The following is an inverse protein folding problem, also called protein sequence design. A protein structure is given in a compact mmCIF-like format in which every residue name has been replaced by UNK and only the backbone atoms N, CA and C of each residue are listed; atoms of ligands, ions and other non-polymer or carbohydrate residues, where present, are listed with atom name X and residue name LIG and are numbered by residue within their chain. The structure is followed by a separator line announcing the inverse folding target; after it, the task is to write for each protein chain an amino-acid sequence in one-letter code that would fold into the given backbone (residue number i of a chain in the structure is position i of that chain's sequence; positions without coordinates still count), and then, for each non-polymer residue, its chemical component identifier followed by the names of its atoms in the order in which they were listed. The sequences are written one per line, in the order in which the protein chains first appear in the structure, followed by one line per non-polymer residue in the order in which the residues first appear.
data_IF_333090980713
#
_entry.id   IF_333090980713
#
_cell.length_a   1.000
_cell.length_b   1.000
_cell.length_c   1.000
_cell.angle_alpha   90.00
_cell.angle_beta   90.00
_cell.angle_gamma   90.00
#
_symmetry.space_group_name_H-M   'P 1'
#
loop_
_entity.id
_entity.type
_entity.pdbx_description
1 polymer ?
#
# COMPACT_ATOMS: atom_id res chain seq x y z
N UNK A 1 18.40 5.46 29.40
CA UNK A 1 18.58 5.41 27.83
C UNK A 1 18.18 6.35 26.98
N UNK A 2 18.78 7.25 25.97
CA UNK A 2 18.27 8.21 24.96
C UNK A 2 17.33 7.33 24.22
N UNK A 3 15.96 8.08 24.39
CA UNK A 3 14.88 7.27 23.61
C UNK A 3 15.03 7.97 21.91
N UNK A 4 14.76 6.99 20.82
CA UNK A 4 14.75 7.45 19.51
C UNK A 4 13.78 8.22 18.91
N UNK A 5 13.86 8.93 18.25
CA UNK A 5 13.05 9.93 17.86
C UNK A 5 12.58 9.46 16.66
N UNK A 6 11.23 8.93 16.66
CA UNK A 6 10.44 8.35 15.37
C UNK A 6 9.71 9.55 14.75
N UNK A 7 10.09 9.43 13.52
CA UNK A 7 9.27 9.87 12.51
C UNK A 7 7.91 9.63 12.15
N UNK A 8 6.80 10.00 12.44
CA UNK A 8 5.42 8.98 11.60
C UNK A 8 4.60 10.53 10.72
N UNK A 9 5.50 9.63 9.11
CA UNK A 9 5.02 10.51 8.50
C UNK A 9 4.07 10.46 7.36
N UNK A 10 3.08 11.21 7.30
CA UNK A 10 1.73 11.29 6.60
C UNK A 10 1.40 12.97 5.58
N UNK A 11 0.15 12.90 5.54
CA UNK A 11 -0.19 13.52 4.47
C UNK A 11 -0.07 13.17 2.67
N UNK A 12 1.02 13.99 1.94
CA UNK A 12 1.02 13.34 0.63
C UNK A 12 -0.08 14.32 -0.31
N UNK A 13 0.00 13.97 -1.15
CA UNK A 13 0.02 14.34 -2.49
C UNK A 13 -1.42 14.12 -3.89
N UNK A 14 -1.61 13.05 -2.96
CA UNK A 14 -3.03 12.33 -3.56
C UNK A 14 -4.17 12.58 -2.83
N UNK A 15 -5.35 11.62 -3.50
CA UNK A 15 -6.76 11.76 -2.77
C UNK A 15 -6.86 11.02 -1.60
N UNK A 16 -5.88 11.06 -1.54
CA UNK A 16 -5.54 9.66 0.03
C UNK A 16 -5.10 10.02 1.23
N UNK A 17 -4.80 11.60 1.27
CA UNK A 17 -4.35 12.27 2.23
C UNK A 17 -5.27 12.71 3.44
N UNK A 18 -6.34 12.56 3.82
CA UNK A 18 -7.04 11.81 4.99
C UNK A 18 -6.64 10.68 5.35
N UNK A 19 -6.83 9.52 4.37
CA UNK A 19 -6.96 8.33 5.07
C UNK A 19 -5.13 8.06 5.85
N UNK A 20 -4.08 8.95 5.17
CA UNK A 20 -3.14 8.92 5.64
C UNK A 20 -2.82 9.41 7.04
N UNK A 21 -3.53 10.77 7.25
CA UNK A 21 -3.40 10.95 8.76
C UNK A 21 -3.99 10.19 9.86
N UNK A 22 -5.54 9.46 9.55
CA UNK A 22 -6.04 8.41 9.92
C UNK A 22 -4.96 7.46 10.16
N UNK A 23 -4.28 6.92 9.49
CA UNK A 23 -2.90 6.05 9.47
C UNK A 23 -2.05 6.05 10.46
N UNK A 24 -1.79 7.72 10.85
CA UNK A 24 -0.26 7.80 11.44
C UNK A 24 -1.14 7.80 12.65
N UNK A 25 -2.53 8.60 12.99
CA UNK A 25 -3.11 8.72 14.02
C UNK A 25 -3.22 7.05 14.83
N UNK A 26 -3.68 6.14 13.96
CA UNK A 26 -3.84 4.31 14.35
C UNK A 26 -2.14 4.50 15.03
N UNK A 27 -0.87 4.56 14.30
CA UNK A 27 0.40 4.30 14.16
C UNK A 27 0.95 4.97 15.80
N UNK A 28 0.19 6.51 15.78
CA UNK A 28 0.87 7.26 17.11
C UNK A 28 -0.25 6.60 18.45
N UNK A 29 -0.77 5.90 18.12
CA UNK A 29 -1.68 5.14 19.35
C UNK A 29 -0.96 4.07 19.86
N UNK A 30 -0.41 3.09 19.07
CA UNK A 30 0.35 2.18 19.17
C UNK A 30 2.00 1.82 19.52
N UNK A 31 2.64 3.22 18.97
CA UNK A 31 4.03 3.57 19.39
C UNK A 31 4.21 3.63 20.99
N UNK A 32 5.18 2.09 21.12
CA UNK A 32 5.79 2.69 22.57
C UNK A 32 6.32 3.69 23.20
N UNK A 33 6.23 4.10 23.81
CA UNK A 33 6.44 5.29 24.39
C UNK A 33 7.40 5.73 25.62
N UNK A 34 7.55 4.10 25.86
CA UNK A 34 8.51 4.08 27.02
C UNK A 34 9.86 3.78 26.20
N UNK A 35 9.89 3.38 25.10
CA UNK A 35 11.15 3.25 23.86
C UNK A 35 11.18 4.26 23.22
N UNK A 36 10.18 4.91 22.30
CA UNK A 36 10.60 5.94 21.44
C UNK A 36 9.90 7.18 21.77
N UNK A 37 10.39 8.29 20.91
CA UNK A 37 9.67 9.54 20.99
C UNK A 37 9.53 10.09 19.49
N UNK A 38 8.34 9.32 19.33
CA UNK A 38 7.20 9.80 17.87
C UNK A 38 6.46 11.41 17.78
N UNK A 39 7.25 11.69 16.79
CA UNK A 39 6.72 13.52 16.10
C UNK A 39 5.77 12.61 14.74
N UNK A 40 5.04 13.40 14.64
CA UNK A 40 4.13 13.42 13.35
C UNK A 40 4.73 14.60 12.59
N UNK A 41 4.71 13.75 11.10
CA UNK A 41 5.60 14.94 10.02
C UNK A 41 4.44 15.08 8.93
N UNK A 42 4.07 16.08 8.76
CA UNK A 42 2.34 16.17 7.91
C UNK A 42 3.35 16.91 6.39
N UNK A 43 3.65 15.93 5.43
CA UNK A 43 3.65 16.37 4.22
C UNK A 43 2.87 17.04 3.19
N UNK A 44 3.05 18.21 3.22
CA UNK A 44 2.01 18.98 2.01
C UNK A 44 3.10 19.48 0.93
N UNK A 45 2.54 20.85 0.23
CA UNK A 45 2.97 20.65 -1.41
C UNK A 45 3.81 22.37 -1.03
N UNK A 46 3.57 22.86 0.21
CA UNK A 46 3.91 23.92 0.05
C UNK A 46 5.64 24.02 1.86
N UNK A 47 4.84 22.81 2.73
CA UNK A 47 5.86 22.52 3.67
C UNK A 47 5.82 20.81 3.66
N UNK A 48 6.58 20.51 4.75
CA UNK A 48 6.65 19.13 5.85
C UNK A 48 6.64 20.18 7.36
N UNK A 49 5.70 19.76 7.88
CA UNK A 49 5.10 19.71 8.94
C UNK A 49 5.20 19.12 10.03
N UNK A 50 5.98 19.78 11.29
CA UNK A 50 6.03 18.99 12.42
C UNK A 50 5.06 18.80 13.66
N UNK A 51 4.21 17.82 13.92
CA UNK A 51 4.17 17.79 15.10
C UNK A 51 4.64 17.23 16.12
N UNK A 52 4.94 17.79 17.48
CA UNK A 52 6.16 17.30 17.82
C UNK A 52 5.62 16.58 19.15
N UNK A 53 5.34 15.19 19.38
CA UNK A 53 4.90 14.08 19.82
C UNK A 53 3.70 13.60 19.36
N UNK A 54 3.42 14.64 18.25
CA UNK A 54 1.71 13.78 17.81
C UNK A 54 0.76 15.27 17.82
N UNK A 55 1.48 16.50 18.61
CA UNK A 55 0.71 17.77 19.07
C UNK A 55 0.93 18.48 18.13
N UNK A 56 -0.08 19.41 17.28
CA UNK A 56 -0.05 20.52 17.07
C UNK A 56 0.43 21.74 17.32
N UNK A 57 1.23 22.11 16.90
CA UNK A 57 2.41 23.30 17.81
C UNK A 57 1.76 24.49 17.11
N UNK A 58 1.66 25.27 18.55
CA UNK A 58 0.99 27.05 18.26
C UNK A 58 1.69 27.41 16.97
N UNK A 59 3.25 27.79 16.99
CA UNK A 59 3.41 28.30 15.69
C UNK A 59 4.19 26.89 14.47
N UNK A 60 4.13 27.04 13.30
CA UNK A 60 4.32 25.44 12.32
C UNK A 60 6.06 25.88 12.66
N UNK A 61 5.68 24.29 12.93
CA UNK A 61 7.83 24.04 13.02
C UNK A 61 8.01 23.13 11.66
N UNK A 62 9.22 23.08 10.66
CA UNK A 62 9.31 22.76 9.70
C UNK A 62 10.39 21.77 9.47
N UNK A 63 10.29 20.96 9.05
CA UNK A 63 11.81 20.05 8.84
C UNK A 63 12.48 20.48 8.48
N UNK A 64 13.90 20.45 8.82
CA UNK A 64 15.01 20.86 7.41
C UNK A 64 15.27 19.90 7.30
N UNK A 65 15.27 20.07 5.77
CA UNK A 65 14.82 18.83 4.46
C UNK A 65 16.30 18.13 4.37
N UNK A 66 17.65 19.16 5.18
CA UNK A 66 19.07 18.95 4.52
C UNK A 66 19.64 17.33 5.12
N UNK A 67 18.91 17.66 6.66
CA UNK A 67 19.46 16.57 7.62
C UNK A 67 18.25 15.58 8.14
N UNK A 68 16.87 15.94 7.67
CA UNK A 68 15.88 15.34 8.24
C UNK A 68 15.45 15.64 9.73
N UNK A 69 15.69 17.17 10.36
CA UNK A 69 15.94 17.71 12.17
C UNK A 69 14.78 18.65 11.93
N UNK A 70 14.77 19.10 13.25
CA UNK A 70 13.96 19.74 13.29
C UNK A 70 13.85 20.60 14.50
N UNK A 71 13.78 22.36 14.66
CA UNK A 71 13.84 23.18 15.96
C UNK A 71 12.79 23.18 17.14
N UNK A 72 12.75 22.67 18.15
CA UNK A 72 12.03 22.75 18.83
C UNK A 72 12.50 23.27 20.10
N UNK A 73 11.85 24.24 21.35
CA UNK A 73 11.93 24.73 22.63
C UNK A 73 13.54 24.87 22.70
N UNK A 74 14.20 25.52 21.65
CA UNK A 74 15.51 25.77 21.32
C UNK A 74 16.44 25.02 21.52
N UNK A 75 15.81 23.31 21.70
CA UNK A 75 16.77 22.07 20.53
C UNK A 75 16.82 22.03 19.42
N UNK A 76 17.57 21.34 18.84
CA UNK A 76 17.93 20.94 17.70
C UNK A 76 18.08 19.07 17.63
N UNK A 77 16.38 18.57 17.28
CA UNK A 77 15.88 17.05 17.18
C UNK A 77 16.26 16.94 16.07
N UNK A 78 16.94 15.45 15.89
CA UNK A 78 17.32 14.92 14.89
C UNK A 78 16.26 13.66 15.30
N UNK A 79 15.73 13.09 13.80
CA UNK A 79 14.90 12.08 13.63
C UNK A 79 15.47 10.30 13.18
N UNK A 80 15.57 9.42 13.62
CA UNK A 80 16.40 8.86 13.59
C UNK A 80 15.60 7.37 13.01
N UNK A 81 14.67 7.23 12.80
CA UNK A 81 13.47 6.85 11.91
C UNK A 81 12.22 6.81 11.14
N UNK A 82 11.48 6.78 10.23
CA UNK A 82 10.60 7.24 9.32
C UNK A 82 9.31 6.34 9.50
N UNK A 83 8.65 6.18 9.78
CA UNK A 83 7.39 5.49 9.89
C UNK A 83 6.32 5.81 8.65
N UNK A 84 6.40 5.67 7.48
CA UNK A 84 5.68 5.94 6.25
C UNK A 84 4.75 5.90 6.02
N UNK A 85 3.75 6.58 6.23
CA UNK A 85 1.71 6.31 6.14
C UNK A 85 1.44 7.21 4.81
N UNK A 86 2.11 7.75 4.24
CA UNK A 86 1.66 8.63 2.76
C UNK A 86 1.04 7.77 1.71
N UNK A 87 0.19 7.77 1.39
CA UNK A 87 -0.46 6.87 -0.03
C UNK A 87 -0.63 7.58 -0.84
N UNK A 88 0.27 7.09 -1.89
CA UNK A 88 0.34 7.73 -3.35
C UNK A 88 1.92 8.46 -2.96
N UNK A 89 1.50 9.44 -3.57
CA UNK A 89 2.69 10.16 -4.25
C UNK A 89 3.02 11.33 -3.08
N UNK A 90 4.64 11.76 -2.14
CA UNK A 90 5.79 10.91 -2.26
C UNK A 90 5.83 9.17 -1.76
N UNK A 91 4.79 8.58 -1.01
CA UNK A 91 5.28 7.52 -0.11
C UNK A 91 4.84 6.60 -0.57
N UNK A 92 4.67 6.58 -1.62
CA UNK A 92 4.26 4.84 -2.61
C UNK A 92 5.08 4.46 -4.25
N UNK A 93 6.15 5.62 -4.35
CA UNK A 93 6.41 6.10 -5.64
C UNK A 93 7.98 6.21 -5.43
N UNK A 94 8.77 6.02 -4.35
CA UNK A 94 10.17 5.71 -4.49
C UNK A 94 10.92 7.11 -3.47
N UNK A 95 9.96 8.08 -3.85
CA UNK A 95 10.48 9.27 -3.91
C UNK A 95 10.91 9.58 -2.69
N UNK A 96 10.24 9.56 -1.69
CA UNK A 96 10.51 9.58 0.19
C UNK A 96 11.18 8.77 0.49
N UNK A 97 11.29 7.87 -0.33
CA UNK A 97 12.70 6.73 0.12
C UNK A 97 14.03 6.99 -0.12
N UNK A 98 13.99 7.70 -1.56
CA UNK A 98 15.13 7.86 -2.15
C UNK A 98 15.87 9.51 -1.45
N UNK A 99 14.66 10.36 -1.24
CA UNK A 99 14.97 11.47 -0.09
C UNK A 99 16.03 10.70 1.11
N UNK A 100 15.04 9.75 1.57
CA UNK A 100 15.57 9.18 2.78
C UNK A 100 16.84 8.53 3.19
N UNK A 101 17.08 7.97 1.82
CA UNK A 101 18.28 7.30 1.67
C UNK A 101 19.52 8.35 1.73
N UNK A 102 19.12 9.42 0.61
CA UNK A 102 20.08 10.47 0.98
C UNK A 102 20.26 10.95 2.37
N UNK A 103 19.44 11.33 3.31
CA UNK A 103 20.17 11.89 4.28
C UNK A 103 20.31 10.38 5.39
N UNK A 104 19.99 9.33 5.37
CA UNK A 104 20.32 8.28 6.12
C UNK A 104 19.44 7.88 7.35
N UNK A 105 18.45 8.38 7.36
CA UNK A 105 17.58 7.73 7.96
C UNK A 105 16.34 6.53 7.25
N UNK A 106 17.09 5.27 8.35
CA UNK A 106 15.93 4.27 7.94
C UNK A 106 14.53 4.38 7.75
N UNK A 107 13.85 3.71 6.98
CA UNK A 107 12.45 3.45 7.27
C UNK A 107 11.76 2.20 7.35
N UNK A 108 10.00 2.32 6.83
CA UNK A 108 9.41 0.79 7.28
C UNK A 108 8.94 0.36 5.86
N UNK A 109 9.46 1.02 4.95
CA UNK A 109 9.18 0.21 3.55
C UNK A 109 10.02 -0.17 2.64
N UNK A 110 9.71 -0.58 1.46
CA UNK A 110 10.96 -1.08 0.62
C UNK A 110 12.05 0.36 -0.10
N UNK A 111 13.07 0.05 -0.42
CA UNK A 111 13.61 1.15 -1.12
C UNK A 111 13.13 1.68 -1.97
N UNK A 112 13.76 2.45 -2.62
CA UNK A 112 12.86 3.30 -3.66
C UNK A 112 12.59 2.63 -5.18
N UNK A 113 13.66 1.75 -5.75
CA UNK A 113 13.29 0.50 -6.34
C UNK A 113 11.74 -0.35 -6.70
N UNK A 114 11.81 -0.86 -5.13
CA UNK A 114 10.23 -1.64 -4.69
C UNK A 114 9.27 -0.83 -4.78
N UNK A 115 9.49 0.16 -4.44
CA UNK A 115 8.09 1.11 -4.09
C UNK A 115 8.07 1.66 -5.49
N UNK A 116 8.56 2.30 -6.43
CA UNK A 116 8.43 2.16 -7.90
C UNK A 116 7.92 1.42 -8.60
N UNK A 117 8.46 -0.09 -8.36
CA UNK A 117 7.68 -0.67 -8.88
C UNK A 117 6.20 -1.55 -8.73
N UNK A 118 6.09 -1.70 -7.49
CA UNK A 118 4.82 -1.81 -7.09
C UNK A 118 3.76 -1.01 -7.23
N UNK A 119 4.34 0.97 -6.86
CA UNK A 119 3.47 1.58 -7.54
C UNK A 119 2.61 1.52 -8.60
N UNK A 120 3.57 0.86 -9.55
CA UNK A 120 3.34 0.68 -10.80
C UNK A 120 2.49 -0.58 -11.48
N UNK A 121 1.63 -0.77 -11.31
CA UNK A 121 0.68 -2.11 -11.41
C UNK A 121 0.88 -3.08 -12.60
N UNK A 122 1.33 -2.53 -13.48
CA UNK A 122 1.87 -2.91 -15.04
C UNK A 122 3.31 -3.66 -14.89
N UNK A 123 4.03 -2.80 -14.41
CA UNK A 123 5.38 -3.45 -14.23
C UNK A 123 5.48 -4.21 -13.09
N UNK A 124 4.93 -3.90 -11.95
CA UNK A 124 4.57 -5.45 -11.02
C UNK A 124 4.16 -6.39 -11.48
N UNK A 125 3.14 -6.20 -11.59
CA UNK A 125 2.83 -7.57 -12.55
C UNK A 125 3.61 -8.20 -13.61
N UNK A 126 4.63 -7.23 -14.46
CA UNK A 126 4.84 -8.06 -15.46
C UNK A 126 6.33 -8.56 -14.94
N UNK A 127 6.52 -8.11 -14.00
CA UNK A 127 7.88 -8.79 -13.08
C UNK A 127 7.77 -10.28 -12.26
N UNK A 128 6.62 -9.72 -11.25
CA UNK A 128 5.61 -10.85 -10.70
C UNK A 128 5.59 -12.24 -11.41
N UNK A 129 5.08 -12.21 -12.98
CA UNK A 129 4.52 -12.88 -13.90
C UNK A 129 5.80 -13.91 -14.74
N UNK A 130 7.14 -13.01 -14.32
CA UNK A 130 8.43 -14.14 -14.71
C UNK A 130 8.54 -15.30 -13.91
N UNK A 131 7.74 -15.32 -12.63
CA UNK A 131 7.69 -16.30 -11.75
C UNK A 131 6.78 -17.81 -12.12
N UNK A 132 7.15 -18.85 -12.50
CA UNK A 132 6.01 -19.76 -13.18
C UNK A 132 4.78 -20.16 -12.00
N UNK A 133 4.92 -20.12 -10.80
CA UNK A 133 3.80 -20.49 -10.11
C UNK A 133 2.77 -18.93 -9.42
N UNK A 134 3.44 -17.60 -9.86
CA UNK A 134 2.24 -16.31 -9.48
C UNK A 134 1.72 -16.00 -10.85
N UNK A 135 0.48 -16.03 -10.64
CA UNK A 135 -0.61 -15.75 -11.27
C UNK A 135 -1.32 -14.14 -11.59
N UNK A 136 -1.10 -13.29 -12.71
CA UNK A 136 -1.35 -12.43 -12.37
C UNK A 136 -2.28 -11.75 -14.02
N UNK A 137 -3.15 -11.06 -13.94
CA UNK A 137 -4.35 -10.88 -14.85
C UNK A 137 -3.54 -10.70 -16.12
N UNK A 138 -4.08 -11.03 -17.26
CA UNK A 138 -4.01 -10.76 -18.70
C UNK A 138 -3.95 -9.44 -18.80
N UNK A 139 -3.43 -8.04 -19.43
CA UNK A 139 -3.37 -6.71 -19.38
C UNK A 139 -2.77 -6.38 -20.60
N UNK A 140 -3.39 -4.96 -21.22
CA UNK A 140 -3.11 -4.21 -21.77
C UNK A 140 -2.76 -2.46 -21.09
N UNK A 141 -1.51 -1.97 -21.37
CA UNK A 141 -0.86 -1.13 -20.69
C UNK A 141 -1.33 0.09 -21.93
N UNK A 142 -1.99 1.36 -21.92
CA UNK A 142 -2.15 2.38 -22.48
C UNK A 142 -1.31 4.02 -21.98
N UNK A 143 -0.87 4.29 -22.85
CA UNK A 143 0.03 5.65 -22.73
C UNK A 143 -0.76 6.73 -23.47
N UNK A 144 -1.03 7.90 -22.76
CA UNK A 144 -1.79 8.94 -23.27
C UNK A 144 -0.93 9.51 -25.07
N UNK A 145 0.52 9.16 -24.57
CA UNK A 145 1.42 9.94 -25.72
C UNK A 145 1.35 8.82 -26.92
N UNK A 146 1.56 7.70 -26.81
CA UNK A 146 1.38 6.77 -27.51
C UNK A 146 -0.07 5.89 -28.29
N UNK A 147 0.16 5.96 -29.70
CA UNK A 147 -0.85 5.03 -30.18
C UNK A 147 -1.07 4.07 -29.80
N UNK A 148 -2.59 3.84 -29.88
CA UNK A 148 -3.23 2.70 -28.70
C UNK A 148 -3.86 1.66 -29.97
N UNK A 149 -3.92 0.43 -29.18
CA UNK A 149 -4.70 -0.52 -29.83
C UNK A 149 -6.08 -0.48 -30.21
N UNK A 150 -6.71 -0.33 -31.51
CA UNK A 150 -8.15 -0.65 -31.40
C UNK A 150 -8.86 -1.02 -29.90
N UNK A 151 -10.55 -0.47 -30.09
CA UNK A 151 -11.16 -1.18 -28.90
C UNK A 151 -11.57 -2.62 -29.77
N UNK A 152 -11.60 -2.79 -30.82
CA UNK A 152 -11.49 -3.96 -30.63
C UNK A 152 -10.45 -5.07 -30.85
N UNK A 153 -9.56 -4.47 -31.02
CA UNK A 153 -8.29 -5.39 -30.42
C UNK A 153 -8.13 -5.91 -29.08
N UNK A 154 -8.39 -4.71 -28.27
CA UNK A 154 -8.50 -4.69 -26.52
C UNK A 154 -9.76 -5.99 -26.22
N UNK A 155 -10.66 -6.17 -26.91
CA UNK A 155 -11.85 -6.80 -26.29
C UNK A 155 -11.52 -8.54 -26.77
N UNK A 156 -11.01 -8.67 -28.17
CA UNK A 156 -10.54 -9.91 -28.87
C UNK A 156 -9.53 -10.49 -27.92
N UNK A 157 -8.49 -9.50 -27.63
CA UNK A 157 -7.16 -10.03 -25.87
C UNK A 157 -8.13 -9.93 -25.01
N UNK A 158 -8.72 -9.22 -24.38
CA UNK A 158 -8.95 -9.43 -22.70
C UNK A 158 -10.33 -9.77 -22.62
N UNK A 159 -11.26 -10.05 -23.61
CA UNK A 159 -12.81 -10.30 -23.61
C UNK A 159 -13.18 -9.35 -22.31
N UNK A 160 -14.27 -9.16 -22.77
CA UNK A 160 -15.91 -8.51 -21.51
C UNK A 160 -16.23 -9.55 -20.76
N UNK A 161 -16.66 -9.56 -19.88
CA UNK A 161 -16.06 -7.78 -18.87
C UNK A 161 -14.66 -7.65 -18.47
N UNK A 162 -13.91 -6.65 -18.60
CA UNK A 162 -12.78 -6.07 -18.18
C UNK A 162 -12.52 -5.15 -17.29
N UNK A 163 -11.73 -4.83 -16.51
CA UNK A 163 -11.30 -3.79 -16.12
C UNK A 163 -10.43 -2.68 -16.47
N UNK A 164 -10.47 -0.75 -16.91
CA UNK A 164 -9.68 -0.34 -16.54
C UNK A 164 -9.45 0.66 -15.64
N UNK A 165 -8.40 0.81 -15.24
CA UNK A 165 -7.83 1.45 -13.85
C UNK A 165 -6.84 2.30 -14.41
N UNK A 166 -6.13 3.34 -13.27
CA UNK A 166 -5.04 4.31 -13.71
C UNK A 166 -4.11 3.24 -13.11
N UNK A 167 -2.93 3.18 -13.56
CA UNK A 167 -1.42 2.35 -13.98
C UNK A 167 -1.15 2.46 -12.58
N UNK A 168 -0.94 3.75 -12.15
CA UNK A 168 -0.30 4.18 -10.33
C UNK A 168 -1.66 4.91 -9.77
N UNK A 169 -1.57 4.54 -8.79
CA UNK A 169 -2.82 5.09 -7.74
C UNK A 169 -3.28 4.14 -7.01
N UNK A 170 -4.02 4.94 -5.80
CA UNK A 170 -5.27 3.68 -5.02
C UNK A 170 -6.02 3.28 -5.20
N UNK A 171 -6.99 3.14 -3.71
CA UNK A 171 -8.38 3.46 -3.26
C UNK A 171 -9.44 3.01 -4.32
N UNK A 172 -9.16 2.47 -5.65
CA UNK A 172 -10.29 2.34 -7.14
C UNK A 172 -10.82 3.84 -7.54
N UNK A 173 -9.93 4.64 -7.44
CA UNK A 173 -10.57 5.86 -8.32
C UNK A 173 -10.31 5.56 -9.49
N UNK A 174 -10.92 6.29 -10.44
CA UNK A 174 -11.19 5.95 -11.77
C UNK A 174 -10.81 4.40 -12.16
N UNK A 175 -11.54 3.73 -11.47
CA UNK A 175 -11.58 2.00 -11.98
C UNK A 175 -12.73 1.91 -12.43
N UNK A 176 -13.24 1.47 -13.51
CA UNK A 176 -14.57 0.54 -14.35
C UNK A 176 -14.25 -0.68 -14.69
N UNK A 177 -15.32 -1.38 -14.49
CA UNK A 177 -15.69 -2.80 -14.84
C UNK A 177 -16.33 -1.65 -16.06
N UNK A 178 -15.88 -2.87 -17.02
CA UNK A 178 -16.61 -2.22 -18.55
C UNK A 178 -16.97 -3.84 -19.14
N UNK A 179 -18.18 -3.32 -19.39
CA UNK A 179 -19.07 -4.65 -19.65
C UNK A 179 -19.55 -4.84 -21.62
N UNK A 180 -19.27 -3.21 -22.02
CA UNK A 180 -19.76 -3.31 -23.03
C UNK A 180 -18.20 -2.46 -24.33
N UNK A 181 -18.26 -2.92 -25.60
CA UNK A 181 -17.57 -2.00 -26.34
C UNK A 181 -17.79 -0.40 -26.28
N UNK A 182 -18.75 -0.43 -25.81
CA UNK A 182 -19.15 1.57 -25.81
C UNK A 182 -18.81 2.24 -24.81
N UNK A 183 -18.96 1.31 -23.88
CA UNK A 183 -17.98 1.84 -22.38
C UNK A 183 -16.62 1.86 -22.08
N UNK A 184 -16.12 1.18 -23.04
CA UNK A 184 -14.53 1.27 -22.77
C UNK A 184 -14.07 2.61 -23.39
N UNK A 185 -14.02 3.23 -24.29
CA UNK A 185 -13.48 4.40 -24.26
C UNK A 185 -13.76 5.62 -23.49
N UNK A 186 -14.87 5.53 -22.54
CA UNK A 186 -15.43 6.29 -21.85
C UNK A 186 -14.35 6.12 -20.06
N UNK A 187 -14.27 4.74 -20.07
CA UNK A 187 -13.63 4.22 -18.76
C UNK A 187 -12.15 4.22 -19.31
N UNK A 188 -12.05 4.50 -20.01
CA UNK A 188 -9.96 4.54 -20.79
C UNK A 188 -9.85 6.29 -20.06
N UNK A 189 -10.56 7.15 -21.00
CA UNK A 189 -10.42 8.63 -20.47
C UNK A 189 -10.79 8.91 -19.05
N UNK A 190 -11.65 8.54 -18.31
CA UNK A 190 -11.84 8.59 -17.00
C UNK A 190 -10.38 8.16 -16.17
N UNK A 191 -9.70 6.95 -16.39
CA UNK A 191 -9.15 6.44 -15.75
C UNK A 191 -7.45 7.29 -16.69
N UNK A 192 -7.40 8.05 -17.55
CA UNK A 192 -6.85 9.05 -17.68
C UNK A 192 -6.41 10.32 -17.31
N UNK A 193 -8.02 10.69 -16.50
CA UNK A 193 -8.03 11.90 -15.84
C UNK A 193 -7.00 11.67 -14.42
N UNK A 194 -6.59 10.79 -13.93
CA UNK A 194 -5.58 10.45 -12.86
C UNK A 194 -4.39 9.61 -13.22
N UNK A 195 -3.95 9.29 -14.23
CA UNK A 195 -2.66 9.17 -14.78
C UNK A 195 -2.42 8.67 -15.92
N UNK A 196 -0.96 9.04 -16.25
CA UNK A 196 -0.91 9.50 -17.94
C UNK A 196 -1.06 7.95 -18.67
N UNK A 197 -0.82 6.65 -17.52
CA UNK A 197 -1.04 5.40 -17.99
C UNK A 197 -1.93 4.79 -17.44
N UNK A 198 -2.83 3.86 -18.37
CA UNK A 198 -4.05 3.11 -18.11
C UNK A 198 -3.77 1.88 -18.48
N UNK A 199 -4.07 1.38 -17.27
CA UNK A 199 -4.35 -0.56 -17.56
C UNK A 199 -5.61 -1.04 -17.45
N UNK A 200 -5.66 -1.85 -18.79
CA UNK A 200 -6.54 -2.47 -18.77
C UNK A 200 -6.51 -4.13 -18.63
N UNK A 201 -7.09 -4.63 -17.61
CA UNK A 201 -7.08 -5.82 -16.91
C UNK A 201 -7.99 -6.77 -17.55
N UNK A 202 -8.12 -8.32 -17.66
CA UNK A 202 -9.03 -9.19 -17.99
C UNK A 202 -9.68 -9.62 -16.36
N UNK A 203 -11.45 -8.91 -16.59
CA UNK A 203 -12.03 -9.67 -15.49
C UNK A 203 -11.54 -11.31 -14.80
N UNK A 204 -11.76 -10.95 -13.45
CA UNK A 204 -11.22 -12.58 -12.56
C UNK A 204 -12.67 -12.60 -11.82
N UNK A 205 -13.60 -13.48 -12.36
CA UNK A 205 -13.96 -13.61 -11.36
C UNK A 205 -14.06 -14.68 -9.85
N UNK A 206 -14.13 -14.73 -8.67
CA UNK A 206 -13.13 -15.44 -7.58
C UNK A 206 -13.71 -14.97 -6.12
N UNK A 207 -13.27 -15.50 -5.13
CA UNK A 207 -13.55 -15.30 -3.82
C UNK A 207 -12.03 -13.98 -3.80
N UNK A 208 -12.16 -12.93 -3.26
CA UNK A 208 -11.00 -12.09 -3.19
C UNK A 208 -10.76 -11.62 -1.99
N UNK A 209 -9.61 -12.11 -1.58
CA UNK A 209 -8.73 -11.76 -0.44
C UNK A 209 -7.07 -11.27 -0.11
N UNK A 210 -7.05 -10.71 0.94
CA UNK A 210 -6.02 -10.11 1.21
C UNK A 210 -5.26 -10.78 2.50
N UNK A 211 -3.90 -10.67 2.20
CA UNK A 211 -2.73 -11.14 3.36
C UNK A 211 -1.81 -10.14 3.41
N UNK A 212 -1.14 -9.63 4.26
CA UNK A 212 -0.54 -8.91 5.25
C UNK A 212 1.07 -10.21 5.33
N UNK A 213 2.14 -9.13 5.31
CA UNK A 213 3.17 -9.86 5.24
C UNK A 213 4.11 -9.19 6.23
N UNK A 214 5.22 -9.73 6.89
CA UNK A 214 6.24 -8.69 6.92
C UNK A 214 7.88 -9.38 7.64
N UNK A 215 8.84 -8.39 7.76
CA UNK A 215 10.21 -9.43 8.20
C UNK A 215 10.49 -8.76 9.34
N UNK A 216 10.76 -9.75 10.23
CA UNK A 216 11.91 -9.36 11.60
C UNK A 216 13.41 -10.09 11.39
N UNK A 217 14.54 -9.89 11.82
CA UNK A 217 15.66 -10.56 11.06
C UNK A 217 15.37 -10.91 9.38
N UNK A 218 15.66 -12.56 9.34
CA UNK A 218 15.72 -13.28 8.21
C UNK A 218 14.57 -13.93 8.07
N UNK A 219 13.40 -13.54 9.11
CA UNK A 219 12.40 -14.43 8.89
C UNK A 219 11.26 -13.47 8.45
N UNK A 220 10.71 -13.63 7.15
CA UNK A 220 9.35 -13.02 6.36
C UNK A 220 8.14 -13.86 7.22
N UNK A 221 7.44 -13.37 7.76
CA UNK A 221 5.98 -13.77 8.41
C UNK A 221 4.35 -13.27 7.35
N UNK A 222 4.05 -14.28 6.78
CA UNK A 222 2.49 -13.91 6.38
C UNK A 222 1.81 -13.79 7.30
N UNK A 223 0.20 -12.79 7.17
CA UNK A 223 -0.23 -12.93 8.69
C UNK A 223 -1.78 -13.64 7.85
N UNK A 224 -2.54 -13.75 9.25
CA UNK A 224 -3.95 -14.18 8.56
C UNK A 224 -4.08 -13.70 7.64
N UNK A 225 -5.03 -14.79 6.84
CA UNK A 225 -5.39 -14.06 5.18
C UNK A 225 -7.04 -13.34 5.79
N UNK A 226 -7.61 -12.99 5.35
CA UNK A 226 -8.92 -11.88 5.37
C UNK A 226 -9.39 -12.27 3.70
N UNK A 227 -10.76 -12.66 4.10
CA UNK A 227 -11.94 -12.64 3.06
C UNK A 227 -12.59 -11.67 2.86
N UNK A 228 -12.68 -10.55 1.66
CA UNK A 228 -13.08 -9.31 0.76
C UNK A 228 -14.45 -9.70 0.51
N UNK A 229 -15.69 -9.87 1.19
CA UNK A 229 -16.84 -9.87 0.59
C UNK A 229 -17.43 -8.44 0.56
N UNK A 230 -17.66 -8.30 -0.84
CA UNK A 230 -18.67 -7.28 -1.18
C UNK A 230 -20.17 -7.46 -1.08
N UNK A 231 -20.50 -6.10 -0.43
CA UNK A 231 -22.43 -6.65 -0.32
C UNK A 231 -22.71 -6.22 -1.44
N UNK A 232 -22.25 -5.51 -2.62
CA UNK A 232 -22.95 -5.00 -3.73
C UNK A 232 -21.90 -6.03 -4.80
N UNK A 233 -22.86 -5.91 -5.96
CA UNK A 233 -22.00 -6.96 -7.58
C UNK A 233 -20.84 -6.21 -7.69
N UNK A 234 -20.18 -5.46 -7.39
CA UNK A 234 -18.82 -4.47 -7.89
C UNK A 234 -18.09 -3.80 -6.31
N UNK A 235 -16.85 -3.90 -6.38
CA UNK A 235 -16.10 -3.56 -4.98
C UNK A 235 -15.43 -2.25 -5.49
N UNK A 236 -16.76 -1.14 -5.92
CA UNK A 236 -15.94 0.15 -6.44
C UNK A 236 -15.56 1.00 -4.77
N UNK A 237 -14.81 2.36 -5.60
CA UNK A 237 -14.01 3.27 -3.82
C UNK A 237 -15.33 3.50 -2.97
N UNK A 238 -16.60 3.90 -3.20
CA UNK A 238 -17.59 3.52 -2.24
C UNK A 238 -17.83 2.58 -1.24
N UNK A 239 -17.81 1.13 -2.04
CA UNK A 239 -17.83 0.43 -1.16
C UNK A 239 -16.63 -0.11 -0.24
N UNK A 240 -14.96 0.90 -0.75
CA UNK A 240 -14.27 0.68 0.42
C UNK A 240 -14.50 1.34 1.84
N UNK A 241 -15.05 3.03 1.15
CA UNK A 241 -15.48 3.68 3.04
C UNK A 241 -16.62 3.76 2.77
N UNK A 242 -17.61 3.57 2.67
CA UNK A 242 -18.78 3.70 2.91
C UNK A 242 -19.50 2.16 3.97
N UNK A 243 -18.78 1.17 4.41
CA UNK A 243 -18.79 0.16 4.68
C UNK A 243 -19.74 -0.86 3.77
N UNK A 244 -19.76 -0.83 2.91
CA UNK A 244 -20.23 -1.77 2.08
C UNK A 244 -19.89 -3.12 1.44
N UNK A 245 -18.86 -3.24 2.36
CA UNK A 245 -17.69 -4.51 2.23
C UNK A 245 -17.99 -5.26 3.67
N UNK A 246 -17.83 -6.89 3.69
CA UNK A 246 -17.52 -7.49 5.23
C UNK A 246 -16.33 -7.89 5.14
N UNK A 247 -15.62 -7.63 6.01
CA UNK A 247 -13.90 -8.15 6.16
C UNK A 247 -14.45 -9.08 7.18
N UNK A 248 -13.30 -10.76 7.08
CA UNK A 248 -13.45 -12.20 7.45
C UNK A 248 -12.36 -12.48 7.60
N UNK A 249 -11.56 -12.33 9.10
CA UNK A 249 -10.59 -12.50 9.45
C UNK A 249 -10.49 -13.13 10.61
N UNK A 250 -9.71 -15.05 10.16
CA UNK A 250 -9.37 -15.54 8.88
C UNK A 250 -10.46 -15.89 8.32
N UNK A 251 -10.12 -15.51 6.98
CA UNK A 251 -10.93 -15.89 5.77
C UNK A 251 -11.28 -17.42 5.81
N UNK A 252 -12.49 -17.85 5.22
CA UNK A 252 -13.15 -18.56 5.22
C UNK A 252 -13.13 -19.83 4.06
N UNK A 253 -11.82 -19.67 4.14
CA UNK A 253 -11.28 -20.47 2.89
C UNK A 253 -10.61 -21.95 3.24
N UNK A 254 -10.30 -23.33 2.91
CA UNK A 254 -9.47 -24.58 3.19
C UNK A 254 -8.12 -23.74 3.75
N UNK A 255 -7.63 -25.17 4.57
CA UNK A 255 -6.20 -24.75 5.07
C UNK A 255 -5.55 -24.67 4.26
N UNK A 256 -5.57 -25.85 3.24
CA UNK A 256 -4.41 -25.89 1.98
C UNK A 256 -4.32 -24.58 1.01
N UNK A 257 -5.60 -23.68 1.15
CA UNK A 257 -5.55 -22.46 0.29
C UNK A 257 -4.94 -21.65 1.26
N UNK A 258 -5.19 -21.27 2.54
CA UNK A 258 -4.47 -20.64 3.57
C UNK A 258 -2.92 -20.64 3.66
N UNK A 259 -2.94 -22.01 3.49
CA UNK A 259 -1.09 -21.70 3.28
C UNK A 259 -0.81 -21.62 2.08
N UNK A 260 -1.21 -21.81 0.70
CA UNK A 260 -0.77 -21.31 -0.55
C UNK A 260 -0.77 -19.77 -0.34
N UNK A 261 -1.57 -19.18 0.27
CA UNK A 261 -1.71 -17.86 -0.01
C UNK A 261 -0.73 -16.98 0.60
N UNK A 262 -0.07 -17.41 1.72
CA UNK A 262 1.11 -16.94 2.54
C UNK A 262 2.09 -17.59 2.25
N UNK A 263 2.05 -18.65 1.44
CA UNK A 263 3.50 -18.88 1.01
C UNK A 263 3.50 -17.79 -0.46
N UNK A 264 2.95 -17.92 -1.20
CA UNK A 264 2.85 -16.38 -2.25
C UNK A 264 3.05 -15.65 -1.97
N UNK A 265 2.51 -15.09 -0.87
CA UNK A 265 2.77 -13.66 -0.37
C UNK A 265 4.06 -13.54 -0.08
N UNK A 266 4.65 -14.47 1.34
CA UNK A 266 6.10 -14.34 1.59
C UNK A 266 7.15 -14.59 0.51
N UNK A 267 6.92 -15.81 -0.86
CA UNK A 267 7.64 -15.18 -1.85
C UNK A 267 7.63 -13.90 -2.95
N UNK A 268 6.33 -13.08 -2.63
CA UNK A 268 6.07 -11.94 -3.25
C UNK A 268 7.15 -10.66 -2.60
N UNK A 269 6.97 -11.01 -1.55
CA UNK A 269 7.80 -10.70 -0.48
C UNK A 269 9.21 -10.75 -0.16
N UNK A 270 9.64 -11.26 -0.73
CA UNK A 270 10.93 -12.07 -0.98
C UNK A 270 11.29 -11.22 -2.36
N UNK A 271 10.94 -11.23 -3.28
CA UNK A 271 11.45 -11.09 -5.09
C UNK A 271 11.16 -9.65 -4.87
N UNK A 272 9.87 -9.01 -4.36
CA UNK A 272 10.63 -7.49 -4.51
C UNK A 272 11.22 -6.62 -3.70
N UNK A 273 11.71 -7.45 -2.74
CA UNK A 273 12.72 -6.76 -1.81
C UNK A 273 12.15 -5.83 -0.82
N UNK A 274 10.78 -6.13 -0.12
CA UNK A 274 10.49 -5.66 0.42
C UNK A 274 10.30 -5.38 1.40
N UNK A 275 10.57 -4.12 2.13
CA UNK A 275 10.63 -4.21 4.08
C UNK A 275 9.19 -3.68 4.63
N UNK A 276 9.64 -4.24 5.83
CA UNK A 276 7.88 -3.50 7.06
C UNK A 276 7.37 -4.24 6.94
N UNK A 277 5.91 -3.83 6.50
CA UNK A 277 4.82 -4.41 6.23
C UNK A 277 4.21 -4.28 5.14
N UNK A 278 3.80 -5.23 4.07
CA UNK A 278 3.15 -5.23 2.95
C UNK A 278 1.68 -5.80 3.45
N UNK A 279 0.73 -5.15 2.21
CA UNK A 279 -0.52 -6.28 2.34
C UNK A 279 -0.45 -6.74 0.43
N UNK A 280 -0.66 -7.68 0.21
CA UNK A 280 -1.21 -8.69 -0.96
C UNK A 280 -2.31 -8.85 -1.07
N UNK A 281 -2.93 -8.25 -2.16
CA UNK A 281 -4.23 -8.51 -2.60
C UNK A 281 -4.47 -10.33 -3.99
N UNK A 282 -5.35 -10.91 -3.75
CA UNK A 282 -5.56 -12.16 -4.70
C UNK A 282 -7.13 -11.96 -5.13
N UNK A 283 -7.45 -12.77 -6.22
CA UNK A 283 -8.54 -13.31 -5.98
C UNK A 283 -9.04 -15.18 -6.28
N UNK A 284 -9.03 -15.81 -5.78
CA UNK A 284 -9.03 -16.97 -5.55
C UNK A 284 -10.18 -17.28 -6.95
N UNK A 285 -9.58 -18.10 -8.22
CA UNK A 285 -10.65 -18.13 -8.98
C UNK A 285 -10.96 -19.51 -8.70
N UNK A 286 -12.14 -20.15 -9.61
CA UNK A 286 -13.12 -21.04 -9.94
C UNK A 286 -12.03 -22.67 -9.84
N UNK A 287 -11.02 -22.85 -10.13
CA UNK A 287 -10.35 -23.83 -10.38
C UNK A 287 -9.51 -23.88 -8.54
N UNK A 288 -9.75 -23.20 -7.62
CA UNK A 288 -8.62 -22.98 -6.91
C UNK A 288 -7.61 -22.15 -6.52
N UNK A 289 -7.03 -21.80 -7.88
CA UNK A 289 -6.13 -20.83 -7.88
C UNK A 289 -6.11 -19.24 -7.81
N UNK A 290 -4.94 -19.18 -6.32
CA UNK A 290 -4.95 -17.42 -6.59
C UNK A 290 -4.52 -16.85 -7.65
N UNK A 291 -4.86 -15.75 -8.13
CA UNK A 291 -4.72 -14.69 -9.29
C UNK A 291 -3.85 -13.68 -8.24
N UNK A 292 -2.74 -13.17 -8.38
CA UNK A 292 -2.81 -11.50 -7.87
C UNK A 292 -3.36 -10.53 -8.06
N UNK A 293 -3.95 -9.53 -7.67
CA UNK A 293 -4.81 -8.75 -7.71
C UNK A 293 -3.73 -7.20 -7.60
N UNK A 294 -2.99 -7.21 -6.75
CA UNK A 294 -1.91 -6.08 -6.39
C UNK A 294 -1.44 -6.16 -5.40
N UNK A 295 -0.15 -5.15 -5.25
CA UNK A 295 0.56 -5.62 -4.16
C UNK A 295 0.82 -3.79 -3.35
N UNK A 296 0.41 -3.98 -2.07
CA UNK A 296 0.40 -2.12 -1.36
C UNK A 296 1.53 -2.56 -0.50
N UNK A 297 2.62 -1.50 -0.23
CA UNK A 297 3.97 -1.14 0.46
C UNK A 297 3.57 -0.49 1.16
N UNK A 298 2.60 0.19 0.70
CA UNK A 298 2.50 1.12 2.45
C UNK A 298 0.67 0.82 3.19
N UNK A 299 0.38 -0.57 3.48
CA UNK A 299 -1.15 -0.57 3.78
C UNK A 299 -1.42 0.64 4.78
N UNK A 300 -2.88 0.56 4.39
CA UNK A 300 -3.55 1.40 5.78
C UNK A 300 -3.36 1.01 7.29
N UNK A 301 -3.13 1.72 8.06
CA UNK A 301 -3.10 1.09 9.34
C UNK A 301 -4.04 2.25 10.37
N UNK A 302 -5.40 2.32 10.15
CA UNK A 302 -6.27 2.72 10.58
C UNK A 302 -6.82 1.77 11.67
N UNK A 303 -7.48 1.41 13.11
CA UNK A 303 -7.98 0.27 13.31
C UNK A 303 -8.31 -0.58 12.99
N UNK A 304 -9.67 -0.46 11.84
CA UNK A 304 -10.21 -0.75 11.04
C UNK A 304 -9.81 -1.64 9.80
N UNK A 305 -8.27 -1.26 9.89
CA UNK A 305 -7.76 -1.47 8.79
C UNK A 305 -7.22 -3.45 8.16
N UNK A 306 -6.94 -3.79 7.40
CA UNK A 306 -6.65 -5.22 7.30
C UNK A 306 -5.75 -5.72 7.82
N UNK A 307 -4.22 -4.78 7.92
CA UNK A 307 -3.11 -4.98 8.85
C UNK A 307 -3.57 -5.42 10.43
N UNK A 308 -3.79 -4.30 11.01
CA UNK A 308 -4.16 -4.53 12.51
C UNK A 308 -5.64 -5.41 12.77
N UNK A 309 -6.13 -5.86 11.72
CA UNK A 309 -7.14 -6.96 12.22
C UNK A 309 -6.46 -7.98 12.21
N UNK A 310 -5.28 -8.44 10.90
CA UNK A 310 -4.88 -9.59 10.65
C UNK A 310 -3.49 -9.70 11.69
N UNK A 311 -3.24 -9.08 12.01
CA UNK A 311 -1.88 -8.67 13.60
C UNK A 311 -2.84 -9.12 14.38
N UNK A 312 -4.30 -8.58 15.06
CA UNK A 312 -4.60 -9.44 16.59
C UNK A 312 -5.20 -10.67 16.04
N UNK A 313 -5.59 -11.10 14.50
CA UNK A 313 -6.88 -12.82 14.47
C UNK A 313 -4.82 -13.60 14.53
N UNK A 314 -3.27 -12.61 14.63
CA UNK A 314 -2.44 -13.61 14.60
C UNK A 314 -1.82 -13.85 16.08
N UNK A 315 -2.98 -13.10 16.75
CA UNK A 315 -2.54 -13.29 18.56
C UNK A 315 -1.71 -12.45 18.99
N UNK A 316 -1.24 -11.05 18.27
CA UNK A 316 -0.16 -9.75 18.53
C UNK A 316 -0.93 -8.87 18.46
N UNK A 317 0.07 -7.90 19.28
CA UNK A 317 -0.68 -6.40 19.21
C UNK A 317 0.33 -5.48 18.33
N UNK A 318 -0.57 -4.46 17.34
CA UNK A 318 0.19 -3.45 17.03
C UNK A 318 1.46 -2.79 17.18
N UNK A 319 1.42 -2.35 18.90
CA UNK A 319 2.61 -2.44 19.73
C UNK A 319 3.60 -3.13 19.47
N UNK A 320 3.32 -4.29 20.14
CA UNK A 320 4.48 -5.36 19.77
C UNK A 320 5.26 -5.86 18.11
N UNK A 321 4.46 -5.65 17.19
CA UNK A 321 4.89 -5.55 16.14
C UNK A 321 5.82 -4.22 15.50
N UNK A 322 5.13 -3.12 15.81
CA UNK A 322 5.58 -1.72 15.32
C UNK A 322 7.19 -1.81 16.11
N UNK A 323 6.91 -1.93 17.43
CA UNK A 323 8.20 -2.41 18.06
C UNK A 323 9.20 -2.88 17.82
N UNK A 324 8.98 -3.56 17.36
CA UNK A 324 10.03 -5.40 17.14
C UNK A 324 10.85 -4.46 15.58
N UNK A 325 9.28 -4.27 14.88
CA UNK A 325 10.12 -3.30 13.30
C UNK A 325 10.97 -2.69 13.39
N UNK A 326 10.68 -1.45 14.53
CA UNK A 326 11.39 -0.13 14.57
C UNK A 326 13.17 -0.50 15.24
N UNK A 327 12.91 -1.50 16.35
CA UNK A 327 14.67 -2.36 16.58
C UNK A 327 15.43 -2.94 15.87
N UNK A 328 14.41 -3.41 14.93
CA UNK A 328 15.16 -4.28 14.16
C UNK A 328 15.83 -3.37 13.14
N UNK A 329 15.35 -2.55 12.34
CA UNK A 329 15.73 -1.37 11.89
C UNK A 329 16.55 -0.84 11.92
N UNK A 330 16.72 -0.66 13.50
CA UNK A 330 17.64 0.61 14.28
C UNK A 330 18.70 -0.58 14.80
N UNK A 331 19.37 -1.40 14.73
CA UNK A 331 20.24 -2.12 14.99
C UNK A 331 21.05 -2.46 13.83
#
# INVERSE_FOLDING_TARGET
MEQHNIAVIAGGFSGEYSVSLRSASGILSWIDRSCFTPHLIVIERDGWYVHPEGKEPQDPILVDKCDFSFKHAGQHIKLDYALITVHGTPGENGLLQGYLDLVGVPYNTGGTLTEALTFNKYYCNRYLSTFPHLRVAESVRLQRTSARPSSQEIIERLRLPLFAKPNAGGSSVATSKVESVEALDKAIALAFEECDEVLLERFIAGTEVTCGCYRIGDKVTALPVTEVVPKNSFFDFEAKYNGAVEEITPARISPELTTLIQTLTEEIYQHIDARGIIRVDYIIESDGRPTLLEVNTTPGMTPTSFIPQQVAAAGLTMQELLTSLIEYQLS
#
